data_IF_402948938966
#
_entry.id   IF_402948938966
#
_cell.length_a   1.000
_cell.length_b   1.000
_cell.length_c   1.000
_cell.angle_alpha   90.00
_cell.angle_beta   90.00
_cell.angle_gamma   90.00
#
_symmetry.space_group_name_H-M   'P 1'
#
loop_
_entity.id
_entity.type
_entity.pdbx_description
1 polymer ?
#
# COMPACT_ATOMS: atom_id res chain seq x y z
N UNK A 1 -18.43 -26.76 -8.56
CA UNK A 1 -17.29 -25.24 -8.68
C UNK A 1 -15.86 -25.44 -10.10
N UNK A 2 -16.07 -24.96 -11.21
CA UNK A 2 -14.65 -25.63 -12.12
C UNK A 2 -13.17 -25.55 -11.35
N UNK A 3 -12.17 -26.51 -11.49
CA UNK A 3 -11.07 -26.44 -11.17
C UNK A 3 -10.36 -25.36 -11.84
N UNK A 4 -9.73 -24.58 -10.67
CA UNK A 4 -8.83 -23.55 -11.48
C UNK A 4 -7.78 -23.70 -11.88
N UNK A 5 -7.59 -23.74 -13.00
CA UNK A 5 -6.47 -24.39 -13.95
C UNK A 5 -4.90 -23.73 -13.75
N UNK A 6 -4.71 -24.49 -12.68
CA UNK A 6 -2.67 -23.74 -12.09
C UNK A 6 -2.10 -24.43 -13.04
N UNK A 7 -2.33 -24.67 -14.35
CA UNK A 7 -1.87 -24.47 -15.65
C UNK A 7 -1.57 -23.40 -16.53
N UNK A 8 -2.46 -22.60 -16.35
CA UNK A 8 -2.28 -21.37 -17.44
C UNK A 8 -1.08 -21.04 -17.22
N UNK A 9 -0.35 -20.33 -18.06
CA UNK A 9 0.87 -19.82 -18.08
C UNK A 9 0.74 -18.00 -18.29
N UNK A 10 -0.31 -18.03 -17.51
CA UNK A 10 -1.23 -16.48 -17.22
C UNK A 10 -0.58 -15.87 -15.69
N UNK A 11 0.27 -17.29 -15.05
CA UNK A 11 1.31 -16.36 -13.90
C UNK A 11 1.99 -15.29 -14.83
N UNK A 12 1.62 -14.37 -14.28
CA UNK A 12 2.78 -13.33 -14.69
C UNK A 12 3.51 -13.49 -14.09
N UNK A 13 4.84 -13.79 -14.82
CA UNK A 13 6.00 -13.97 -14.12
C UNK A 13 6.68 -13.46 -13.37
N UNK A 14 6.93 -14.12 -12.00
CA UNK A 14 8.01 -13.78 -11.15
C UNK A 14 9.27 -12.96 -12.09
N UNK A 15 9.33 -11.45 -11.65
CA UNK A 15 10.35 -11.17 -12.21
C UNK A 15 11.19 -10.83 -10.89
N UNK A 16 12.38 -11.11 -11.12
CA UNK A 16 13.71 -10.78 -10.40
C UNK A 16 14.62 -9.51 -10.59
N UNK A 17 14.38 -8.61 -11.49
CA UNK A 17 14.85 -8.18 -12.10
C UNK A 17 14.03 -6.63 -11.86
N UNK A 18 12.63 -6.86 -11.33
CA UNK A 18 12.10 -6.06 -11.11
C UNK A 18 12.42 -5.51 -9.39
N UNK A 19 12.08 -3.70 -9.40
CA UNK A 19 11.97 -3.55 -7.85
C UNK A 19 10.68 -3.86 -7.13
N UNK A 20 11.48 -4.58 -6.26
CA UNK A 20 10.74 -5.09 -5.24
C UNK A 20 9.97 -4.00 -4.36
N UNK A 21 9.78 -2.80 -5.25
CA UNK A 21 8.80 -1.89 -4.56
C UNK A 21 7.38 -1.56 -5.69
N UNK A 22 7.66 -2.38 -6.51
CA UNK A 22 6.88 -1.98 -7.61
C UNK A 22 5.79 -2.99 -7.97
N UNK A 23 5.30 -3.55 -6.76
CA UNK A 23 4.55 -4.48 -6.71
C UNK A 23 3.37 -4.15 -6.33
N UNK A 24 1.71 -4.48 -6.86
CA UNK A 24 1.71 -5.35 -8.00
C UNK A 24 1.71 -4.24 -9.29
N UNK A 25 2.09 -5.02 -10.50
CA UNK A 25 1.92 -3.97 -11.85
C UNK A 25 1.35 -5.07 -12.81
N UNK A 26 0.49 -4.03 -14.13
CA UNK A 26 -0.01 -4.65 -14.67
C UNK A 26 0.77 -5.46 -16.23
N UNK A 27 0.32 -6.99 -16.47
CA UNK A 27 0.89 -7.65 -17.61
C UNK A 27 0.30 -7.17 -18.70
N UNK A 28 1.25 -6.66 -19.52
CA UNK A 28 1.43 -5.87 -20.90
C UNK A 28 0.58 -7.03 -21.80
N UNK A 29 -0.42 -6.91 -22.35
CA UNK A 29 -1.28 -7.44 -23.65
C UNK A 29 -2.17 -8.79 -22.46
N UNK A 30 -2.38 -8.39 -21.24
CA UNK A 30 -3.42 -9.08 -20.65
C UNK A 30 -4.23 -8.10 -19.78
N UNK A 31 -5.46 -8.65 -20.04
CA UNK A 31 -6.69 -7.97 -19.31
C UNK A 31 -6.82 -8.58 -18.04
N UNK A 32 -6.93 -7.95 -16.91
CA UNK A 32 -7.45 -8.32 -15.52
C UNK A 32 -6.09 -8.93 -15.15
N UNK A 33 -4.96 -9.26 -15.48
CA UNK A 33 -4.10 -9.79 -15.11
C UNK A 33 -2.79 -8.89 -14.47
N UNK A 34 -2.43 -8.84 -13.56
CA UNK A 34 -1.16 -8.69 -12.58
C UNK A 34 -0.14 -9.50 -12.14
N UNK A 35 1.18 -8.93 -12.28
CA UNK A 35 2.34 -9.36 -11.34
C UNK A 35 2.39 -8.99 -9.99
N UNK A 36 2.79 -10.12 -9.34
CA UNK A 36 3.07 -9.87 -7.77
C UNK A 36 4.43 -10.70 -7.60
N UNK A 37 5.81 -9.58 -7.15
CA UNK A 37 6.63 -10.40 -6.94
C UNK A 37 7.11 -10.62 -5.41
N UNK A 38 6.73 -12.09 -4.89
CA UNK A 38 6.89 -12.16 -3.45
C UNK A 38 8.09 -12.64 -2.89
N UNK A 39 9.51 -12.01 -3.31
CA UNK A 39 10.51 -12.84 -3.16
C UNK A 39 11.11 -11.50 -2.57
N UNK A 40 11.05 -10.30 -1.91
CA UNK A 40 11.59 -9.18 -1.51
C UNK A 40 11.27 -8.70 -0.10
N UNK A 41 12.41 -8.13 0.31
CA UNK A 41 11.90 -7.39 1.55
C UNK A 41 11.84 -8.05 3.06
N UNK A 42 12.11 -7.46 4.20
CA UNK A 42 12.06 -8.35 5.20
C UNK A 42 10.19 -8.21 5.63
N UNK A 43 9.70 -8.75 6.53
CA UNK A 43 7.90 -8.40 6.67
C UNK A 43 8.43 -7.29 7.60
N UNK A 44 7.58 -6.68 7.42
CA UNK A 44 7.14 -4.67 8.49
C UNK A 44 6.60 -5.46 9.53
N UNK A 45 6.72 -4.94 10.93
CA UNK A 45 6.18 -5.26 12.06
C UNK A 45 4.66 -5.07 12.26
N UNK A 46 4.11 -5.81 13.02
CA UNK A 46 2.61 -5.79 13.06
C UNK A 46 2.57 -4.30 13.34
N UNK A 47 2.84 -3.92 14.04
CA UNK A 47 2.66 -2.41 14.93
C UNK A 47 4.06 -1.95 14.67
N UNK A 48 4.06 -0.18 13.69
CA UNK A 48 4.89 0.17 13.63
C UNK A 48 5.44 1.42 14.77
N UNK A 49 4.43 1.84 15.32
CA UNK A 49 5.20 2.18 16.85
C UNK A 49 3.71 2.80 17.34
N UNK A 50 4.11 2.69 19.40
CA UNK A 50 3.02 2.73 19.76
C UNK A 50 2.07 3.85 19.89
N UNK A 51 0.60 3.72 19.64
CA UNK A 51 -0.64 4.71 19.44
C UNK A 51 -0.94 4.88 17.49
N UNK A 52 -0.17 3.97 17.06
CA UNK A 52 -0.32 3.72 15.56
C UNK A 52 -1.00 2.99 15.05
N UNK A 53 -2.20 2.51 14.86
CA UNK A 53 -2.83 0.87 14.50
C UNK A 53 -2.75 0.46 13.37
N UNK A 54 -2.29 -0.77 13.28
CA UNK A 54 -2.80 -1.32 12.09
C UNK A 54 -3.81 -1.81 11.87
N UNK A 55 -4.69 -1.79 10.29
CA UNK A 55 -5.17 -1.78 9.82
C UNK A 55 -5.75 -3.27 9.03
N UNK A 56 -6.70 -3.56 8.41
CA UNK A 56 -7.20 -4.77 8.10
C UNK A 56 -8.05 -4.20 6.75
N UNK A 57 -8.38 -5.01 5.51
CA UNK A 57 -9.22 -4.15 4.46
C UNK A 57 -10.57 -3.95 4.96
N UNK A 58 -10.97 -4.54 5.82
CA UNK A 58 -12.64 -4.50 6.40
C UNK A 58 -12.07 -2.79 7.22
N UNK A 59 -11.14 -2.77 8.48
CA UNK A 59 -10.95 -1.16 8.89
C UNK A 59 -11.12 -0.35 7.80
N UNK A 60 -10.21 -0.35 7.25
CA UNK A 60 -9.69 0.32 5.83
C UNK A 60 -10.92 1.05 5.22
N UNK A 61 -11.75 0.16 5.09
CA UNK A 61 -13.37 0.72 4.24
C UNK A 61 -14.20 1.12 4.99
N UNK A 62 -14.03 0.60 6.17
CA UNK A 62 -14.76 1.82 7.75
C UNK A 62 -13.88 2.77 7.54
N UNK A 63 -12.69 3.05 7.80
CA UNK A 63 -12.22 4.12 8.08
C UNK A 63 -12.71 5.58 6.87
N UNK A 64 -12.22 5.03 5.45
CA UNK A 64 -12.61 5.49 4.03
C UNK A 64 -13.76 6.21 4.41
N UNK A 65 -15.19 5.25 4.72
CA UNK A 65 -16.13 5.60 4.51
C UNK A 65 -16.41 6.46 5.92
N UNK A 66 -15.31 6.55 6.70
CA UNK A 66 -16.15 8.07 7.34
C UNK A 66 -15.48 8.69 7.25
N UNK A 67 -14.75 8.94 6.21
CA UNK A 67 -13.73 10.07 5.85
C UNK A 67 -12.03 10.33 5.90
N UNK A 68 -11.37 8.80 6.37
CA UNK A 68 -10.22 9.47 6.74
C UNK A 68 -9.27 9.39 5.49
N UNK A 69 -8.19 9.76 5.54
CA UNK A 69 -7.76 10.34 3.63
C UNK A 69 -6.88 8.69 4.17
N UNK A 70 -7.01 8.59 2.77
CA UNK A 70 -5.89 7.14 2.61
C UNK A 70 -4.97 7.50 1.21
N UNK A 71 -3.49 7.37 2.10
CA UNK A 71 -2.38 8.24 1.63
C UNK A 71 -1.31 6.90 0.96
N UNK A 72 -1.14 6.82 -0.53
CA UNK A 72 -0.35 5.72 -0.99
C UNK A 72 1.31 6.61 -0.76
N UNK A 73 2.16 6.08 0.19
CA UNK A 73 3.01 6.04 0.63
C UNK A 73 4.69 5.76 -0.81
N UNK A 74 4.37 5.12 -1.67
CA UNK A 74 5.21 4.70 -2.54
C UNK A 74 5.67 6.15 -3.23
N UNK A 75 6.79 5.76 -4.27
CA UNK A 75 7.44 6.92 -4.33
C UNK A 75 7.41 6.15 -6.00
N UNK A 76 7.38 7.14 -7.02
CA UNK A 76 6.86 6.98 -8.36
C UNK A 76 7.85 5.76 -9.47
N UNK A 77 8.65 5.29 -8.48
CA UNK A 77 9.24 4.13 -9.27
C UNK A 77 8.77 2.29 -8.76
N UNK A 78 7.87 2.50 -7.89
CA UNK A 78 7.08 1.70 -7.35
C UNK A 78 6.12 1.50 -7.22
N UNK A 79 5.14 3.15 -7.92
CA UNK A 79 3.83 3.39 -8.10
C UNK A 79 3.44 2.58 -9.20
N UNK A 80 3.62 1.73 -10.10
CA UNK A 80 3.13 0.64 -10.96
C UNK A 80 1.92 1.15 -12.07
N UNK A 81 2.03 2.31 -11.93
CA UNK A 81 0.36 2.94 -12.53
C UNK A 81 -0.74 2.60 -12.19
N UNK A 82 -0.57 1.99 -10.69
CA UNK A 82 -2.20 1.39 -9.73
C UNK A 82 -2.07 2.16 -8.46
N UNK A 83 -3.30 2.17 -8.11
CA UNK A 83 -3.46 2.31 -6.02
C UNK A 83 -4.40 2.19 -5.88
N UNK A 84 -4.94 2.39 -4.54
CA UNK A 84 -6.44 2.07 -4.24
C UNK A 84 -7.22 3.17 -4.61
N UNK A 85 -8.63 3.10 -4.76
CA UNK A 85 -9.45 4.08 -5.20
C UNK A 85 -9.68 5.01 -3.86
N UNK A 86 -9.43 6.30 -4.59
CA UNK A 86 -9.27 7.69 -3.45
C UNK A 86 -8.02 7.95 -3.16
N UNK A 87 -7.01 6.58 -2.90
CA UNK A 87 -5.69 7.14 -2.39
C UNK A 87 -4.73 8.32 -2.91
N UNK A 88 -4.43 9.21 -2.53
CA UNK A 88 -3.63 10.60 -2.65
C UNK A 88 -2.48 9.81 -2.76
N UNK A 89 -1.00 10.45 -3.58
CA UNK A 89 -0.10 10.20 -3.39
C UNK A 89 1.03 11.29 -2.91
N UNK A 90 1.71 10.66 -1.64
CA UNK A 90 2.50 11.33 -0.97
C UNK A 90 3.56 10.25 -0.83
N UNK A 91 4.43 10.68 -1.44
CA UNK A 91 6.23 9.41 -1.09
C UNK A 91 6.94 9.55 0.48
N UNK A 92 6.96 8.58 0.81
CA UNK A 92 7.15 8.68 1.83
C UNK A 92 8.65 9.64 2.40
N UNK A 93 9.11 9.71 1.45
CA UNK A 93 10.82 11.18 1.57
C UNK A 93 10.20 11.90 1.29
N UNK A 94 8.52 12.65 0.83
CA UNK A 94 8.18 13.77 1.05
C UNK A 94 7.70 14.11 2.40
N UNK A 95 6.68 12.88 2.70
CA UNK A 95 6.04 12.74 3.82
C UNK A 95 6.13 14.21 5.02
N UNK A 96 7.00 14.26 5.55
CA UNK A 96 7.14 15.37 6.26
C UNK A 96 6.89 16.73 5.88
N UNK A 97 7.89 16.79 4.86
CA UNK A 97 7.55 17.88 4.24
C UNK A 97 5.95 18.51 3.68
N UNK A 98 4.80 17.09 3.22
CA UNK A 98 4.15 17.71 3.19
C UNK A 98 2.76 17.08 4.11
N UNK A 99 2.95 17.46 5.05
CA UNK A 99 2.53 16.85 6.44
C UNK A 99 1.46 17.47 6.63
N UNK A 100 1.34 18.54 5.95
CA UNK A 100 0.31 19.54 6.26
C UNK A 100 -1.42 19.25 5.20
N UNK A 101 -0.70 18.18 4.51
CA UNK A 101 -1.86 17.66 3.49
C UNK A 101 -2.67 16.17 4.20
N UNK A 102 -1.96 16.16 5.23
CA UNK A 102 -2.28 15.24 6.15
C UNK A 102 -3.39 15.79 7.67
N UNK A 103 -4.40 14.50 7.66
CA UNK A 103 -5.43 15.10 8.88
C UNK A 103 -5.39 14.94 9.87
N UNK A 104 -4.72 16.05 10.67
CA UNK A 104 -4.00 15.78 11.99
C UNK A 104 -5.64 15.57 13.42
N UNK A 105 -6.71 15.61 12.74
CA UNK A 105 -8.16 16.03 14.00
C UNK A 105 -8.80 14.91 13.19
N UNK A 106 -8.54 14.13 12.47
CA UNK A 106 -8.87 12.61 11.91
C UNK A 106 -8.09 11.48 11.88
N UNK A 107 -7.95 10.66 10.98
CA UNK A 107 -7.13 9.50 10.44
C UNK A 107 -7.04 9.78 8.83
N UNK A 108 -5.16 9.48 9.00
CA UNK A 108 -5.02 9.41 7.82
C UNK A 108 -4.47 7.92 7.64
N UNK A 109 -4.55 7.07 7.23
CA UNK A 109 -4.36 5.86 6.68
C UNK A 109 -3.33 5.40 5.56
N UNK A 110 -1.67 4.92 6.00
CA UNK A 110 -0.83 5.13 4.75
C UNK A 110 -0.55 3.90 4.92
N UNK A 111 -0.25 3.58 3.60
CA UNK A 111 -0.29 2.43 2.74
C UNK A 111 0.69 2.38 1.69
N UNK A 112 1.59 0.97 1.33
CA UNK A 112 2.28 0.90 0.31
C UNK A 112 2.45 -0.54 -0.55
N UNK A 113 3.38 -0.84 -1.22
CA UNK A 113 3.11 -1.97 -2.02
C UNK A 113 2.28 -3.31 -1.23
N UNK A 114 2.85 -3.50 0.27
CA UNK A 114 2.26 -5.18 0.74
C UNK A 114 3.32 -4.58 2.50
N UNK A 115 3.27 -6.18 2.36
CA UNK A 115 3.68 -6.63 4.09
C UNK A 115 5.08 -6.61 4.16
N UNK A 116 5.62 -6.23 2.91
CA UNK A 116 7.43 -6.57 2.93
C UNK A 116 7.95 -4.94 2.52
N UNK A 117 7.01 -3.94 2.51
CA UNK A 117 7.60 -3.11 1.89
C UNK A 117 7.87 -2.04 2.73
N UNK A 118 9.11 -1.48 3.17
CA UNK A 118 8.87 -0.64 4.24
C UNK A 118 9.01 0.97 4.44
N UNK A 119 8.13 1.43 3.27
CA UNK A 119 7.83 3.12 2.49
C UNK A 119 6.74 3.86 4.04
N UNK A 120 5.73 2.89 3.68
CA UNK A 120 4.50 3.96 5.23
C UNK A 120 5.11 3.51 6.27
N UNK A 121 5.93 2.13 7.06
CA UNK A 121 6.60 2.48 8.10
C UNK A 121 7.57 3.85 8.40
N UNK A 122 8.28 3.89 6.86
CA UNK A 122 9.68 4.99 7.17
C UNK A 122 8.82 6.37 7.50
N UNK A 123 7.60 6.50 6.37
CA UNK A 123 7.00 7.43 6.45
C UNK A 123 6.77 7.80 7.52
N UNK A 124 5.41 6.87 8.63
CA UNK A 124 4.99 6.80 9.79
C UNK A 124 6.13 7.09 11.05
N UNK A 125 6.87 6.94 11.06
CA UNK A 125 8.05 6.75 11.70
C UNK A 125 8.75 8.58 11.70
N UNK A 126 9.46 8.80 10.12
CA UNK A 126 9.33 10.38 10.06
C UNK A 126 8.36 11.18 10.73
N UNK A 127 6.91 11.03 10.06
CA UNK A 127 6.22 11.95 11.16
C UNK A 127 6.28 11.97 12.38
N UNK A 128 5.97 10.89 13.23
CA UNK A 128 6.09 10.75 14.79
C UNK A 128 7.25 11.80 15.20
N UNK A 129 8.43 11.09 14.90
CA UNK A 129 9.81 12.11 14.66
C UNK A 129 9.23 13.35 14.66
N UNK A 130 8.88 14.45 13.82
CA UNK A 130 8.57 15.67 13.22
C UNK A 130 7.51 16.35 14.88
N UNK A 131 6.54 15.59 15.57
CA UNK A 131 5.58 15.42 15.71
C UNK A 131 4.47 15.73 16.06
N UNK A 132 3.95 14.29 14.70
CA UNK A 132 2.78 14.05 14.23
C UNK A 132 2.12 13.46 15.36
N UNK A 133 1.20 13.58 15.46
CA UNK A 133 -0.25 12.49 16.33
C UNK A 133 -0.13 11.48 16.38
N UNK A 134 0.52 10.13 16.72
CA UNK A 134 -0.11 8.83 16.59
C UNK A 134 -1.11 8.51 16.21
N UNK A 135 -2.20 9.25 16.95
CA UNK A 135 -3.45 8.88 17.00
C UNK A 135 -4.27 9.59 15.96
N UNK A 136 -3.34 10.29 15.17
CA UNK A 136 -4.13 10.76 13.42
C UNK A 136 -3.58 9.53 12.70
N UNK A 137 -2.58 8.55 12.95
CA UNK A 137 -2.11 7.56 11.60
C UNK A 137 -2.54 6.14 12.36
N UNK A 138 -2.68 5.41 10.72
CA UNK A 138 -2.94 4.39 10.80
C UNK A 138 -2.03 3.72 9.70
N UNK A 139 -1.72 2.31 9.94
CA UNK A 139 -1.43 1.69 9.16
C UNK A 139 -1.58 0.48 8.04
N UNK A 140 -1.89 0.38 6.92
CA UNK A 140 -2.50 -0.61 5.88
C UNK A 140 -1.53 -1.26 5.52
N UNK A 141 -0.90 -2.42 6.87
CA UNK A 141 0.06 -3.22 6.39
C UNK A 141 0.30 -3.77 5.20
N UNK A 142 -1.10 -4.41 4.76
CA UNK A 142 -0.99 -5.17 3.59
C UNK A 142 -1.26 -5.14 2.20
N UNK A 143 -1.13 -3.60 1.95
CA UNK A 143 -1.06 -2.43 1.16
C UNK A 143 -1.65 -3.11 -0.11
N UNK A 144 -1.25 -2.74 -1.35
CA UNK A 144 -1.82 -2.66 -2.60
C UNK A 144 -1.35 -4.42 -2.79
N UNK A 145 -0.54 -5.16 -2.41
CA UNK A 145 -0.10 -6.53 -2.47
C UNK A 145 -1.60 -7.20 -2.02
N UNK A 146 -2.11 -7.10 -0.58
CA UNK A 146 -3.20 -7.76 -0.11
C UNK A 146 -4.43 -7.32 -0.68
N UNK A 147 -4.58 -6.06 -1.19
CA UNK A 147 -5.76 -5.41 -1.94
C UNK A 147 -5.90 -5.99 -2.84
N UNK A 148 -5.20 -6.05 -3.86
CA UNK A 148 -5.27 -7.27 -5.44
C UNK A 148 -5.57 -8.43 -5.33
N UNK A 149 -4.68 -9.28 -4.11
CA UNK A 149 -5.32 -10.87 -3.83
C UNK A 149 -6.07 -11.02 -3.70
N UNK A 150 -7.21 -10.28 -3.37
CA UNK A 150 -8.45 -10.11 -2.63
C UNK A 150 -9.21 -9.45 -3.54
N UNK A 151 -9.09 -9.73 -4.61
CA UNK A 151 -9.24 -8.96 -5.82
C UNK A 151 -10.05 -7.37 -5.75
N UNK A 152 -9.94 -6.46 -4.77
CA UNK A 152 -10.53 -5.61 -4.31
C UNK A 152 -10.20 -5.09 -5.77
N UNK A 153 -11.32 -3.71 -5.85
CA UNK A 153 -10.99 -3.38 -7.46
C UNK A 153 -9.53 -1.64 -6.64
N UNK A 154 -8.74 -1.25 -7.75
CA UNK A 154 -7.93 -0.06 -7.96
C UNK A 154 -8.28 0.46 -9.09
N UNK A 155 -7.59 1.91 -9.01
CA UNK A 155 -8.08 2.94 -9.76
C UNK A 155 -6.46 3.14 -10.14
N UNK A 156 -6.53 3.44 -11.81
CA UNK A 156 -5.29 4.21 -12.83
C UNK A 156 -4.73 5.48 -12.13
N UNK A 157 -3.38 5.45 -12.34
CA UNK A 157 -2.88 6.86 -11.86
C UNK A 157 -1.61 7.66 -12.83
#
# INVERSE_FOLDING_TARGET
MKPIDASGGQRAGRSRQQDPRSVPWDVTGEVDVVAVDTTWGELQPLQVAPGVRTVGELELLELVGQGALLVDSRTDGSFGGRSLPGAVNIPHDQTVARQGELDRDGISVLFCNGPQCPQSPDAITQLLADGFPASALAYYRGGLHDWVTLALPTQAV
#
